data_IF_021876453978
#
_entry.id   IF_021876453978
#
_cell.length_a   1.000
_cell.length_b   1.000
_cell.length_c   1.000
_cell.angle_alpha   90.00
_cell.angle_beta   90.00
_cell.angle_gamma   90.00
#
_symmetry.space_group_name_H-M   'P 1'
#
loop_
_entity.id
_entity.type
_entity.pdbx_description
1 polymer ?
#
# COMPACT_ATOMS: atom_id res chain seq x y z
N UNK A 1 -3.10 20.86 8.29
CA UNK A 1 -3.62 19.51 8.04
C UNK A 1 -3.27 18.23 8.62
N UNK A 2 -3.76 17.12 9.61
CA UNK A 2 -3.31 16.18 9.98
C UNK A 2 -2.96 15.14 8.61
N UNK A 3 -1.57 14.98 8.81
CA UNK A 3 -0.98 13.94 7.19
C UNK A 3 -1.19 12.67 8.60
N UNK A 4 -1.77 11.62 8.06
CA UNK A 4 -2.47 10.12 8.71
C UNK A 4 -1.28 9.28 8.15
N UNK A 5 -0.16 8.39 9.36
CA UNK A 5 0.77 7.45 8.61
C UNK A 5 -0.24 6.39 7.87
N UNK A 6 0.09 5.39 7.04
CA UNK A 6 -0.84 4.67 6.21
C UNK A 6 0.61 3.74 5.95
N UNK A 7 0.05 2.41 6.10
CA UNK A 7 0.90 0.89 5.56
C UNK A 7 -0.25 0.70 4.36
N UNK A 8 0.60 0.48 3.07
CA UNK A 8 0.78 0.15 2.35
C UNK A 8 1.19 -1.40 1.76
N UNK A 9 0.15 -2.14 2.10
CA UNK A 9 0.55 -3.90 2.22
C UNK A 9 0.18 -4.44 0.61
N UNK A 10 1.00 -5.22 0.19
CA UNK A 10 1.23 -6.09 -0.91
C UNK A 10 -0.36 -7.15 -1.06
N UNK A 11 -1.18 -6.96 -2.13
CA UNK A 11 -2.54 -7.96 -2.17
C UNK A 11 -2.47 -9.01 -2.57
N UNK A 12 -1.10 -9.33 -3.76
CA UNK A 12 -0.77 -10.74 -4.63
C UNK A 12 0.33 -11.52 -3.52
N UNK A 13 1.10 -10.90 -2.88
CA UNK A 13 1.83 -12.29 -1.85
C UNK A 13 1.01 -13.24 -0.76
N UNK A 14 -0.35 -12.70 -0.12
CA UNK A 14 -0.85 -13.54 0.64
C UNK A 14 -1.71 -15.07 -0.11
N UNK A 15 -2.18 -15.01 -1.63
CA UNK A 15 -2.16 -15.62 -2.06
C UNK A 15 -1.62 -16.78 -2.69
N UNK A 16 -0.40 -15.91 -2.96
CA UNK A 16 1.06 -16.88 -3.32
C UNK A 16 1.82 -17.31 -2.31
N UNK A 17 1.30 -17.36 -0.42
CA UNK A 17 1.97 -18.11 0.32
C UNK A 17 3.19 -17.28 0.79
N UNK A 18 3.61 -15.86 0.16
CA UNK A 18 4.83 -15.61 0.20
C UNK A 18 4.39 -14.47 1.32
N UNK A 19 5.80 -13.73 1.89
CA UNK A 19 5.69 -12.73 2.41
C UNK A 19 5.30 -11.60 2.23
N UNK A 20 4.53 -10.55 2.94
CA UNK A 20 3.60 -9.79 2.39
C UNK A 20 4.66 -8.78 2.35
N UNK A 21 4.89 -7.66 1.26
CA UNK A 21 5.23 -6.55 1.45
C UNK A 21 4.63 -5.80 1.88
N UNK A 22 5.51 -4.41 2.63
CA UNK A 22 4.63 -3.49 3.62
C UNK A 22 5.69 -2.75 3.27
N UNK A 23 4.75 -1.23 3.11
CA UNK A 23 5.58 0.20 3.34
C UNK A 23 4.62 1.28 3.95
N UNK A 24 5.41 1.94 4.68
CA UNK A 24 5.18 3.07 5.43
C UNK A 24 4.39 4.19 4.31
N UNK A 25 3.84 5.15 4.20
CA UNK A 25 3.25 6.29 3.59
C UNK A 25 2.46 7.19 4.67
N UNK A 26 2.35 8.49 4.30
CA UNK A 26 1.72 9.76 4.80
C UNK A 26 0.72 9.78 3.92
N UNK A 27 -0.35 10.06 4.08
CA UNK A 27 -1.46 10.32 3.46
C UNK A 27 -2.38 11.74 4.00
N UNK A 28 -2.66 12.23 3.01
CA UNK A 28 -3.92 13.53 3.98
C UNK A 28 -5.41 13.14 3.10
N UNK A 29 -6.11 13.03 4.16
CA UNK A 29 -7.34 12.10 4.38
C UNK A 29 -8.25 13.07 4.06
N UNK A 30 -7.79 14.45 4.27
CA UNK A 30 -8.74 15.63 3.90
C UNK A 30 -8.38 16.12 1.98
N UNK A 31 -7.32 15.70 1.42
CA UNK A 31 -7.29 15.77 -0.27
C UNK A 31 -8.09 14.96 -0.52
N UNK A 32 -8.94 15.93 -1.94
CA UNK A 32 -9.77 15.80 -3.04
C UNK A 32 -9.32 14.87 -3.82
N UNK A 33 -7.89 14.42 -4.14
CA UNK A 33 -7.09 13.46 -4.99
C UNK A 33 -7.30 11.88 -4.17
N UNK A 34 -7.46 11.98 -3.25
CA UNK A 34 -7.42 10.72 -2.58
C UNK A 34 -8.52 10.54 -1.65
N UNK A 35 -9.83 10.46 -1.95
CA UNK A 35 -11.16 10.14 -1.23
C UNK A 35 -11.11 8.98 -0.80
N UNK A 36 -10.82 8.19 -1.22
CA UNK A 36 -10.95 6.57 -0.63
C UNK A 36 -9.62 6.20 -0.51
N UNK A 37 -9.20 4.38 -0.27
CA UNK A 37 -8.55 3.84 -0.09
C UNK A 37 -7.02 4.19 -0.68
N UNK A 38 -6.22 4.67 -0.15
CA UNK A 38 -5.13 4.44 -1.48
C UNK A 38 -4.10 3.09 -2.19
N UNK A 39 -4.02 3.21 -2.97
CA UNK A 39 -3.86 2.14 -4.09
C UNK A 39 -2.48 2.80 -4.84
N UNK A 40 -1.56 1.91 -4.74
CA UNK A 40 -0.34 1.93 -5.51
C UNK A 40 0.59 0.74 -5.96
N UNK A 41 1.04 1.06 -7.36
CA UNK A 41 1.60 -0.11 -7.47
C UNK A 41 3.17 0.31 -6.75
N UNK A 42 3.63 -1.17 -6.49
CA UNK A 42 5.40 -0.68 -5.77
C UNK A 42 5.91 -2.24 -6.41
N UNK A 43 7.37 -1.94 -5.84
CA UNK A 43 8.45 -3.54 -6.17
C UNK A 43 7.87 -4.08 -5.00
N UNK A 44 7.69 -5.54 -5.24
CA UNK A 44 7.34 -5.95 -3.93
C UNK A 44 9.30 -7.34 -4.06
N UNK A 45 10.18 -7.35 -3.12
CA UNK A 45 10.95 -7.97 -2.93
C UNK A 45 10.77 -9.36 -2.94
N UNK A 46 10.17 -10.06 -2.13
CA UNK A 46 10.00 -11.29 -2.55
C UNK A 46 8.61 -11.97 -3.79
N UNK A 47 8.96 -11.12 -4.98
CA UNK A 47 7.55 -11.36 -5.80
C UNK A 47 8.81 -11.14 -7.10
N UNK A 48 10.06 -10.69 -7.05
CA UNK A 48 10.56 -9.85 -7.58
C UNK A 48 9.91 -8.72 -8.77
N UNK A 49 8.80 -8.23 -8.77
CA UNK A 49 8.71 -7.37 -9.47
C UNK A 49 7.28 -6.36 -8.68
N UNK A 50 7.00 -5.45 -9.79
CA UNK A 50 5.77 -4.40 -9.47
C UNK A 50 4.01 -5.23 -9.13
N UNK A 51 3.90 -5.14 -7.75
CA UNK A 51 2.41 -5.55 -7.59
C UNK A 51 1.78 -4.56 -7.06
N UNK A 52 0.54 -4.65 -6.87
CA UNK A 52 -0.60 -3.42 -6.38
C UNK A 52 -0.48 -3.86 -4.94
N UNK A 53 -0.37 -2.46 -4.09
CA UNK A 53 -0.32 -2.36 -2.73
C UNK A 53 -1.41 -1.06 -2.32
N UNK A 54 -2.09 -2.25 -1.57
CA UNK A 54 -3.53 -1.15 -0.72
C UNK A 54 -3.51 -1.27 0.66
N UNK A 55 -3.87 0.27 0.64
CA UNK A 55 -3.58 0.82 2.23
C UNK A 55 -4.64 0.16 3.08
N UNK A 56 -4.14 -0.29 4.02
CA UNK A 56 -4.11 -1.12 5.37
C UNK A 56 -4.47 -0.62 6.37
N UNK A 57 -5.39 -0.55 7.06
CA UNK A 57 -5.84 0.13 8.57
C UNK A 57 -5.59 -0.28 9.64
#
# INVERSE_FOLDING_TARGET
MAQEIVILECTEAKALGKPVSRYMTSRNKKSPRTPNRLEKKKYNPFLRRHTLHRETK
#
